data_IF_596957417629
#
_entry.id   IF_596957417629
#
_cell.length_a   1.000
_cell.length_b   1.000
_cell.length_c   1.000
_cell.angle_alpha   90.00
_cell.angle_beta   90.00
_cell.angle_gamma   90.00
#
_symmetry.space_group_name_H-M   'P 1'
#
loop_
_entity.id
_entity.type
_entity.pdbx_description
1 polymer ?
#
# COMPACT_ATOMS: atom_id res chain seq x y z
N UNK A 1 12.00 -36.48 -17.57
CA UNK A 1 12.87 -35.92 -17.03
C UNK A 1 13.35 -34.99 -15.95
N UNK A 2 13.12 -35.35 -14.74
CA UNK A 2 12.94 -34.01 -13.25
C UNK A 2 14.39 -34.03 -12.95
N UNK A 3 14.49 -32.91 -13.09
CA UNK A 3 15.46 -31.96 -12.65
C UNK A 3 15.20 -30.52 -11.96
N UNK A 4 15.65 -29.71 -10.75
CA UNK A 4 15.84 -28.64 -10.33
C UNK A 4 15.71 -28.72 -8.61
N UNK A 5 16.35 -28.65 -7.75
CA UNK A 5 16.54 -28.26 -6.43
C UNK A 5 15.80 -27.61 -5.74
N UNK A 6 14.74 -27.76 -5.29
CA UNK A 6 14.40 -26.59 -4.15
C UNK A 6 15.24 -27.46 -2.87
N UNK A 7 16.02 -26.46 -2.59
CA UNK A 7 16.83 -26.48 -1.31
C UNK A 7 15.99 -25.76 -0.30
N UNK A 8 15.49 -27.02 0.42
CA UNK A 8 14.72 -26.71 1.28
C UNK A 8 16.00 -26.98 2.76
N UNK A 9 16.31 -25.31 2.48
CA UNK A 9 17.11 -24.77 4.07
C UNK A 9 16.17 -24.74 5.04
N UNK A 10 15.95 -25.68 5.73
CA UNK A 10 15.30 -25.55 7.07
C UNK A 10 16.62 -25.01 7.92
N UNK A 11 17.12 -23.71 8.28
CA UNK A 11 18.08 -23.27 9.27
C UNK A 11 17.65 -23.49 10.50
N UNK A 12 18.14 -24.37 10.86
CA UNK A 12 18.02 -24.84 12.30
C UNK A 12 18.89 -24.25 13.03
N UNK A 13 18.92 -22.62 13.23
CA UNK A 13 20.53 -21.62 13.90
C UNK A 13 19.66 -21.17 15.28
N UNK A 14 20.00 -21.83 16.47
CA UNK A 14 20.23 -21.76 17.60
C UNK A 14 20.58 -19.72 17.57
N UNK A 15 19.66 -18.77 17.83
CA UNK A 15 20.00 -17.57 17.63
C UNK A 15 19.30 -16.12 16.73
N UNK A 16 18.19 -16.20 17.07
CA UNK A 16 17.78 -14.90 17.29
C UNK A 16 17.36 -14.02 15.71
N UNK A 17 16.88 -14.94 14.73
CA UNK A 17 15.88 -14.57 13.51
C UNK A 17 14.78 -15.96 13.23
N UNK A 18 13.68 -15.32 13.02
CA UNK A 18 12.41 -16.39 12.93
C UNK A 18 12.73 -17.01 11.61
N UNK A 19 12.02 -18.39 11.24
CA UNK A 19 12.30 -19.39 10.30
C UNK A 19 11.71 -18.07 9.19
N UNK A 20 12.33 -18.35 7.86
CA UNK A 20 12.24 -17.49 6.74
C UNK A 20 12.35 -18.54 5.94
N UNK A 21 11.22 -18.64 4.81
CA UNK A 21 11.33 -19.61 3.10
C UNK A 21 11.44 -17.96 2.25
N UNK A 22 12.87 -18.44 2.05
CA UNK A 22 13.11 -17.39 0.49
C UNK A 22 13.07 -17.95 -0.50
N UNK A 23 12.43 -18.01 -1.41
CA UNK A 23 12.61 -18.19 -3.47
C UNK A 23 12.87 -17.11 -3.88
N UNK A 24 13.79 -17.54 -4.68
CA UNK A 24 14.74 -16.96 -5.67
C UNK A 24 14.39 -17.54 -7.06
N UNK A 25 14.36 -16.62 -7.99
CA UNK A 25 13.57 -17.03 -9.45
C UNK A 25 12.52 -17.16 -9.43
N UNK A 26 11.39 -16.66 -8.97
CA UNK A 26 9.94 -16.92 -8.82
C UNK A 26 9.24 -17.08 -10.02
N UNK A 27 8.82 -17.97 -10.75
CA UNK A 27 8.23 -18.34 -11.77
C UNK A 27 6.74 -18.72 -11.41
N UNK A 28 5.69 -18.69 -12.37
CA UNK A 28 4.52 -18.86 -11.92
C UNK A 28 4.22 -20.29 -11.76
N UNK A 29 4.83 -21.73 -11.80
CA UNK A 29 4.75 -22.80 -11.25
C UNK A 29 5.08 -22.40 -9.35
N UNK A 30 5.29 -22.06 -9.21
CA UNK A 30 5.72 -21.49 -7.48
C UNK A 30 4.66 -20.66 -7.08
N UNK A 31 3.09 -20.64 -7.67
CA UNK A 31 1.86 -19.71 -7.28
C UNK A 31 1.23 -21.13 -6.62
N UNK A 32 0.62 -20.74 -5.68
CA UNK A 32 0.44 -22.35 -4.85
C UNK A 32 0.02 -21.37 -3.24
N UNK A 33 -0.83 -22.47 -2.41
CA UNK A 33 -1.05 -22.30 -1.20
C UNK A 33 0.32 -22.87 -0.38
N UNK A 34 0.83 -21.83 0.36
CA UNK A 34 1.83 -21.83 1.19
C UNK A 34 1.51 -22.21 2.64
N UNK A 35 1.89 -23.59 3.45
CA UNK A 35 1.49 -23.25 5.10
C UNK A 35 2.77 -23.43 5.67
N UNK A 36 2.55 -22.88 6.69
CA UNK A 36 4.02 -22.68 8.02
C UNK A 36 2.88 -23.47 8.91
N UNK A 37 3.76 -24.36 9.16
CA UNK A 37 3.54 -25.75 10.68
C UNK A 37 4.24 -25.12 11.71
N UNK A 38 3.67 -24.22 12.91
CA UNK A 38 5.08 -24.29 13.79
C UNK A 38 4.36 -25.13 15.15
N UNK A 39 5.03 -26.10 15.62
CA UNK A 39 4.63 -27.01 17.13
C UNK A 39 5.46 -27.77 17.21
N UNK A 40 5.04 -28.17 18.38
CA UNK A 40 6.57 -29.09 18.88
C UNK A 40 6.17 -30.93 19.05
N UNK A 41 6.24 -31.74 19.72
CA UNK A 41 5.88 -32.97 19.91
C UNK A 41 4.46 -33.44 20.12
N UNK A 42 3.57 -32.50 20.30
CA UNK A 42 2.22 -32.66 21.30
C UNK A 42 1.69 -31.39 20.76
N UNK A 43 1.81 -29.80 20.19
CA UNK A 43 1.20 -29.48 19.59
C UNK A 43 1.32 -28.55 18.64
N UNK A 44 0.75 -28.78 16.77
CA UNK A 44 0.45 -28.35 15.82
C UNK A 44 -0.24 -26.66 15.76
N UNK A 45 0.03 -25.59 14.89
CA UNK A 45 -0.53 -25.06 14.44
C UNK A 45 -0.24 -24.42 12.88
N UNK A 46 -1.41 -24.55 12.22
CA UNK A 46 -0.96 -23.95 10.87
C UNK A 46 -1.42 -22.76 10.60
N UNK A 47 -0.59 -21.84 9.91
CA UNK A 47 -0.62 -20.32 8.72
C UNK A 47 -0.52 -20.91 7.38
N UNK A 48 -1.87 -20.24 6.88
CA UNK A 48 -1.35 -20.36 5.43
C UNK A 48 -1.37 -19.18 4.69
N UNK A 49 -0.61 -18.90 3.46
CA UNK A 49 -1.01 -18.44 2.80
C UNK A 49 -1.38 -18.60 0.96
N UNK A 50 -1.47 -17.43 0.34
CA UNK A 50 -1.85 -18.01 -0.82
C UNK A 50 -0.82 -17.26 -2.31
N UNK A 51 0.67 -17.37 -2.51
CA UNK A 51 1.34 -16.68 -3.19
C UNK A 51 0.90 -16.65 -4.99
N UNK A 52 0.93 -16.00 -5.52
CA UNK A 52 0.30 -15.43 -6.72
C UNK A 52 1.61 -14.98 -7.60
N UNK A 53 2.09 -16.04 -8.68
CA UNK A 53 3.12 -14.94 -9.66
C UNK A 53 2.56 -14.49 -10.91
N UNK A 54 3.20 -13.58 -10.92
CA UNK A 54 2.49 -12.76 -12.19
C UNK A 54 3.27 -12.02 -13.08
N UNK A 55 3.43 -12.97 -14.54
CA UNK A 55 4.40 -12.36 -15.02
C UNK A 55 4.51 -10.82 -16.16
N UNK A 56 5.24 -10.30 -16.32
CA UNK A 56 5.43 -8.56 -16.41
C UNK A 56 4.32 -8.95 -17.67
N UNK A 57 3.61 -7.26 -17.66
CA UNK A 57 2.43 -7.23 -18.48
C UNK A 57 0.60 -8.09 -18.62
N UNK A 58 0.92 -8.71 -17.36
CA UNK A 58 -0.54 -9.28 -16.58
C UNK A 58 -1.09 -8.45 -15.50
N UNK A 59 -2.33 -8.80 -15.74
CA UNK A 59 -2.86 -7.89 -14.43
C UNK A 59 -2.73 -8.88 -13.21
N UNK A 60 -3.23 -8.09 -12.23
CA UNK A 60 -3.08 -8.83 -10.69
C UNK A 60 -4.87 -9.29 -10.87
N UNK A 61 -4.79 -10.63 -10.86
CA UNK A 61 -6.12 -11.47 -10.47
C UNK A 61 -6.81 -11.19 -9.88
N UNK A 62 -6.25 -10.67 -8.57
CA UNK A 62 -7.16 -9.32 -8.08
C UNK A 62 -6.25 -8.27 -7.19
N UNK A 63 -6.97 -7.17 -7.58
CA UNK A 63 -6.59 -6.09 -7.13
C UNK A 63 -7.29 -5.66 -5.76
N UNK A 64 -6.63 -5.77 -4.54
CA UNK A 64 -7.41 -5.47 -3.24
C UNK A 64 -8.01 -4.78 -3.17
N UNK A 65 -9.46 -4.78 -2.92
CA UNK A 65 -10.43 -3.60 -2.72
C UNK A 65 -9.82 -2.69 -1.57
N UNK A 66 -10.53 -1.41 -2.41
CA UNK A 66 -9.98 -0.25 -1.21
C UNK A 66 -10.41 -0.84 0.14
N UNK A 67 -9.28 -0.38 1.08
CA UNK A 67 -9.42 -0.93 2.64
C UNK A 67 -8.77 0.03 3.64
N UNK A 68 -9.12 -0.55 4.78
CA UNK A 68 -8.36 0.30 5.97
C UNK A 68 -7.15 -1.04 6.47
N UNK A 69 -6.17 0.08 6.69
CA UNK A 69 -5.04 -0.94 6.69
C UNK A 69 -4.71 -0.10 8.16
N UNK A 70 -3.66 -0.95 8.89
CA UNK A 70 -2.97 -0.91 10.46
C UNK A 70 -1.88 -1.05 9.89
N UNK A 71 -0.46 0.15 10.20
CA UNK A 71 0.88 0.24 10.18
C UNK A 71 1.21 0.76 11.85
N UNK A 72 1.92 -0.04 12.00
CA UNK A 72 2.71 0.27 13.61
C UNK A 72 4.04 0.98 13.82
N UNK A 73 4.52 1.92 14.17
CA UNK A 73 5.65 2.88 13.70
C UNK A 73 6.01 3.72 15.14
N UNK A 74 7.08 4.38 15.18
CA UNK A 74 7.61 5.28 15.83
C UNK A 74 7.24 6.56 15.37
N UNK A 75 6.69 7.56 15.63
CA UNK A 75 6.28 9.00 14.97
C UNK A 75 7.89 9.80 14.87
N UNK A 76 7.95 10.16 13.81
CA UNK A 76 9.42 10.87 13.79
C UNK A 76 9.34 12.14 13.00
N UNK A 77 9.46 13.62 14.16
CA UNK A 77 9.39 14.78 13.46
C UNK A 77 10.82 14.58 12.92
N UNK A 78 10.88 14.85 11.12
CA UNK A 78 11.75 14.84 10.77
C UNK A 78 13.19 16.10 10.75
N UNK A 79 12.17 16.99 10.69
CA UNK A 79 12.70 18.84 11.22
C UNK A 79 13.89 18.68 12.61
N UNK A 80 12.80 17.93 13.73
CA UNK A 80 13.86 18.06 15.05
C UNK A 80 14.30 16.99 15.80
N UNK A 81 14.17 15.71 15.39
CA UNK A 81 14.37 14.33 15.43
C UNK A 81 13.51 13.75 16.50
N UNK A 82 12.33 14.75 17.01
CA UNK A 82 11.20 14.25 18.00
C UNK A 82 11.00 12.93 17.74
N UNK A 83 11.01 12.28 18.80
CA UNK A 83 10.49 10.56 18.53
C UNK A 83 9.14 10.53 19.68
N UNK A 84 8.17 10.15 19.15
CA UNK A 84 7.11 8.87 20.38
C UNK A 84 7.91 8.16 20.84
N UNK A 85 7.55 8.00 22.21
CA UNK A 85 8.13 7.11 23.28
C UNK A 85 7.77 5.59 22.80
N UNK A 86 6.85 5.10 22.26
CA UNK A 86 6.15 3.92 21.76
C UNK A 86 6.14 4.26 20.25
N UNK A 87 5.77 2.84 19.58
CA UNK A 87 4.89 2.61 18.43
C UNK A 87 4.06 2.86 18.04
N UNK A 88 3.10 3.74 17.92
CA UNK A 88 1.87 4.12 17.24
C UNK A 88 1.19 3.60 16.34
N UNK A 89 0.17 2.78 16.49
CA UNK A 89 -1.31 2.13 15.44
C UNK A 89 -1.83 3.39 14.39
N UNK A 90 -1.24 3.40 13.47
CA UNK A 90 -1.81 4.35 12.19
C UNK A 90 -2.68 3.54 11.01
N UNK A 91 -4.07 4.17 10.79
CA UNK A 91 -4.59 3.67 9.76
C UNK A 91 -4.24 4.53 8.56
N UNK A 92 -4.83 3.89 7.25
CA UNK A 92 -4.16 4.13 6.51
C UNK A 92 -5.32 3.47 4.76
N UNK A 93 -5.43 4.29 3.96
CA UNK A 93 -6.36 3.45 3.17
C UNK A 93 -4.87 3.14 2.03
N UNK A 94 -5.65 1.50 1.31
CA UNK A 94 -4.75 1.04 0.22
C UNK A 94 -5.72 0.37 0.14
N UNK A 95 -5.62 -0.04 -1.49
CA UNK A 95 -6.39 -1.18 -2.52
C UNK A 95 -6.89 -0.05 -3.65
N UNK A 96 -7.66 -0.92 -4.56
CA UNK A 96 -8.15 -0.32 -5.72
C UNK A 96 -9.71 0.27 -5.73
N UNK A 97 -10.08 1.23 -7.09
CA UNK A 97 -11.12 1.56 -6.82
C UNK A 97 -11.97 1.29 -7.73
N UNK A 98 -11.69 0.32 -8.78
CA UNK A 98 -11.97 -0.34 -9.81
C UNK A 98 -10.84 -0.09 -11.03
N UNK A 99 -11.26 -0.40 -12.51
CA UNK A 99 -10.23 0.56 -13.70
C UNK A 99 -11.06 1.74 -13.76
N UNK A 100 -9.67 2.69 -14.22
CA UNK A 100 -9.91 4.17 -14.99
C UNK A 100 -10.08 3.62 -16.18
N UNK A 101 -10.95 4.19 -17.08
CA UNK A 101 -11.27 4.41 -18.47
C UNK A 101 -11.28 5.20 -19.26
N UNK A 102 -10.74 5.08 -20.31
CA UNK A 102 -11.46 6.95 -21.44
C UNK A 102 -11.92 6.49 -22.12
N UNK A 103 -13.21 6.44 -22.75
CA UNK A 103 -13.74 6.92 -24.00
C UNK A 103 -13.61 7.59 -24.96
N UNK A 104 -12.96 7.77 -26.03
CA UNK A 104 -12.76 8.34 -27.12
C UNK A 104 -14.23 8.69 -28.09
N UNK A 105 -14.87 10.13 -27.99
CA UNK A 105 -15.85 10.17 -28.64
C UNK A 105 -15.77 10.83 -29.67
N UNK A 106 -16.73 10.50 -31.03
CA UNK A 106 -16.53 11.03 -32.27
C UNK A 106 -16.80 12.08 -32.45
N UNK A 107 -15.97 13.67 -32.67
CA UNK A 107 -16.16 14.37 -32.61
C UNK A 107 -16.70 15.04 -34.13
N UNK A 108 -17.60 15.75 -34.54
CA UNK A 108 -17.82 16.53 -35.81
C UNK A 108 -17.58 17.64 -35.60
N UNK A 109 -17.79 18.54 -36.70
CA UNK A 109 -17.80 20.40 -36.94
C UNK A 109 -18.92 20.93 -36.63
N UNK A 110 -20.31 19.89 -36.56
CA UNK A 110 -21.37 20.11 -36.46
C UNK A 110 -21.50 20.45 -34.84
N UNK A 111 -20.78 19.33 -33.93
CA UNK A 111 -21.15 19.80 -32.65
C UNK A 111 -20.27 20.99 -31.66
N UNK A 112 -19.27 20.76 -32.16
CA UNK A 112 -18.37 21.92 -31.83
C UNK A 112 -19.22 23.42 -32.05
N UNK A 113 -20.23 23.53 -33.11
CA UNK A 113 -21.06 24.92 -33.31
C UNK A 113 -21.89 25.17 -32.64
N UNK A 114 -22.52 24.00 -31.58
CA UNK A 114 -23.46 24.03 -30.81
C UNK A 114 -23.02 24.17 -29.68
N UNK A 115 -21.93 24.04 -28.91
CA UNK A 115 -21.67 24.29 -27.61
C UNK A 115 -21.07 25.18 -27.53
N UNK A 116 -21.11 26.31 -27.94
CA UNK A 116 -20.42 27.20 -28.21
C UNK A 116 -18.94 27.53 -26.69
N UNK A 117 -17.93 27.17 -27.41
CA UNK A 117 -16.29 27.16 -26.47
C UNK A 117 -16.84 26.71 -25.10
N UNK A 118 -17.42 25.71 -25.03
CA UNK A 118 -17.23 25.30 -23.20
C UNK A 118 -17.08 23.77 -23.52
N UNK A 119 -15.74 23.58 -23.28
CA UNK A 119 -14.98 22.35 -23.56
C UNK A 119 -15.87 21.17 -23.21
N UNK A 120 -15.08 19.99 -24.20
CA UNK A 120 -15.92 18.88 -24.65
C UNK A 120 -15.97 18.36 -23.01
N UNK A 121 -17.07 17.91 -22.34
CA UNK A 121 -17.19 16.81 -21.05
C UNK A 121 -16.25 15.67 -21.92
N UNK A 122 -15.14 15.25 -20.82
CA UNK A 122 -14.56 14.68 -21.48
C UNK A 122 -14.61 13.46 -20.12
N UNK A 123 -15.46 11.73 -20.56
CA UNK A 123 -16.30 11.20 -19.64
C UNK A 123 -14.88 9.94 -19.31
N UNK A 124 -14.13 10.90 -18.69
CA UNK A 124 -13.05 9.88 -17.59
C UNK A 124 -13.64 9.44 -16.21
N UNK A 125 -13.69 7.95 -15.85
CA UNK A 125 -14.18 8.01 -14.35
C UNK A 125 -12.90 7.48 -13.34
N UNK A 126 -12.02 8.02 -12.96
CA UNK A 126 -10.98 7.50 -12.17
C UNK A 126 -11.16 7.88 -10.94
N UNK A 127 -10.86 6.81 -10.15
CA UNK A 127 -11.38 7.04 -8.94
C UNK A 127 -10.36 6.50 -7.51
N UNK A 128 -9.80 7.36 -6.79
CA UNK A 128 -9.24 6.85 -5.81
C UNK A 128 -9.29 6.31 -4.32
N UNK A 129 -8.50 5.88 -3.91
CA UNK A 129 -8.85 4.72 -2.77
C UNK A 129 -8.47 5.67 -1.35
N UNK A 130 -9.25 6.52 -0.84
CA UNK A 130 -9.05 7.74 -0.12
C UNK A 130 -9.59 7.48 1.44
N UNK A 131 -9.25 8.17 2.50
CA UNK A 131 -9.58 7.81 3.83
C UNK A 131 -10.64 9.02 4.36
N UNK A 132 -11.82 8.66 5.04
CA UNK A 132 -12.47 9.33 5.55
C UNK A 132 -12.26 9.67 7.01
N UNK A 133 -11.75 10.83 7.25
CA UNK A 133 -11.39 11.45 8.25
C UNK A 133 -12.44 11.22 9.46
N UNK A 134 -12.01 10.64 10.18
CA UNK A 134 -12.99 10.82 11.67
C UNK A 134 -12.75 11.76 12.65
N UNK A 135 -11.26 12.04 12.68
CA UNK A 135 -11.01 13.39 13.63
C UNK A 135 -9.01 12.83 13.58
N UNK A 136 -8.59 13.66 14.95
CA UNK A 136 -7.02 13.96 14.87
C UNK A 136 -6.98 13.17 16.32
N UNK A 137 -5.65 12.55 16.44
CA UNK A 137 -5.39 12.29 17.55
C UNK A 137 -3.91 12.97 17.80
N UNK A 138 -3.71 13.38 19.07
CA UNK A 138 -2.19 13.89 19.73
C UNK A 138 -1.14 13.29 20.25
N UNK A 139 0.02 13.26 19.45
CA UNK A 139 0.63 12.60 20.28
C UNK A 139 1.99 12.99 21.01
N UNK A 140 2.46 12.68 22.13
CA UNK A 140 3.52 13.43 23.11
C UNK A 140 4.76 12.73 21.91
N UNK A 141 5.97 13.77 21.93
CA UNK A 141 7.38 13.12 21.06
C UNK A 141 7.70 13.76 22.26
N UNK A 142 9.18 12.94 22.48
CA UNK A 142 10.35 13.33 23.11
C UNK A 142 11.53 14.16 22.05
N UNK A 143 12.24 14.90 22.27
CA UNK A 143 13.01 15.94 21.40
C UNK A 143 14.08 15.65 22.35
N UNK A 144 15.94 15.86 21.36
CA UNK A 144 16.40 15.12 21.90
C UNK A 144 17.58 16.21 23.01
N UNK A 145 16.85 17.36 22.92
CA UNK A 145 17.32 18.14 24.10
C UNK A 145 16.22 18.27 25.13
N UNK A 146 15.71 17.23 25.95
CA UNK A 146 14.84 16.98 26.68
C UNK A 146 13.49 17.48 26.48
N UNK A 147 13.40 18.76 25.96
CA UNK A 147 12.00 19.31 25.76
C UNK A 147 11.01 17.96 25.07
N UNK A 148 9.66 18.39 25.44
CA UNK A 148 8.43 17.47 24.91
C UNK A 148 8.10 18.73 23.99
N UNK A 149 7.00 18.06 22.49
CA UNK A 149 6.40 18.61 21.78
C UNK A 149 4.85 17.60 21.22
N UNK A 150 3.96 18.20 21.15
CA UNK A 150 2.96 17.28 20.82
C UNK A 150 3.01 17.63 19.35
N UNK A 151 2.94 16.55 18.67
CA UNK A 151 2.25 15.97 17.40
C UNK A 151 1.16 15.86 17.36
N UNK A 152 0.45 16.51 15.74
CA UNK A 152 -0.44 15.37 15.58
C UNK A 152 -0.81 14.90 14.01
N UNK A 153 -1.70 13.52 14.05
CA UNK A 153 -2.14 12.81 12.69
C UNK A 153 -3.96 12.66 12.92
N UNK A 154 -4.15 12.67 11.46
CA UNK A 154 -5.43 12.25 10.87
C UNK A 154 -5.65 11.06 11.63
N UNK A 155 -6.93 10.42 11.92
CA UNK A 155 -7.63 9.13 12.18
C UNK A 155 -8.59 9.03 11.21
N UNK A 156 -8.55 8.02 10.76
CA UNK A 156 -9.30 7.15 9.21
C UNK A 156 -9.91 6.57 9.93
N UNK A 157 -11.92 6.96 9.49
CA UNK A 157 -12.82 5.52 9.98
C UNK A 157 -13.04 5.03 9.09
N UNK A 158 -12.82 4.96 7.50
CA UNK A 158 -13.12 3.98 6.92
C UNK A 158 -12.47 4.61 5.78
N UNK A 159 -12.42 3.54 4.94
CA UNK A 159 -11.94 4.15 3.14
C UNK A 159 -12.60 4.08 2.11
N UNK A 160 -12.81 4.77 1.50
CA UNK A 160 -14.02 4.80 -0.16
C UNK A 160 -13.17 5.08 -1.19
N UNK A 161 -14.07 4.89 -2.67
CA UNK A 161 -13.03 4.86 -4.03
C UNK A 161 -14.06 6.48 -4.33
N UNK A 162 -13.40 7.42 -3.82
CA UNK A 162 -13.70 8.56 -4.64
C UNK A 162 -13.58 8.93 -5.91
N UNK A 163 -13.86 10.02 -6.50
CA UNK A 163 -12.97 10.71 -7.63
C UNK A 163 -11.64 11.49 -7.61
N UNK A 164 -10.77 11.07 -7.97
CA UNK A 164 -9.41 11.29 -7.96
C UNK A 164 -9.47 12.82 -8.08
N UNK A 165 -8.84 13.94 -6.96
CA UNK A 165 -8.64 15.19 -7.52
C UNK A 165 -7.43 15.50 -7.96
N UNK A 166 -7.11 15.24 -9.21
CA UNK A 166 -5.79 15.78 -9.65
C UNK A 166 -5.06 17.33 -9.90
N UNK A 167 -5.62 18.03 -8.85
CA UNK A 167 -5.34 19.57 -8.74
C UNK A 167 -4.70 19.36 -7.63
N UNK A 168 -3.67 18.66 -7.17
CA UNK A 168 -2.80 18.85 -6.17
C UNK A 168 -2.22 17.95 -6.02
N UNK A 169 -1.46 17.65 -7.09
CA UNK A 169 0.23 17.02 -7.32
C UNK A 169 0.69 18.48 -6.77
N UNK A 170 0.96 18.30 -5.41
CA UNK A 170 2.07 19.40 -4.87
C UNK A 170 3.36 18.82 -5.53
N UNK A 171 4.50 19.69 -6.12
CA UNK A 171 5.58 18.93 -6.76
C UNK A 171 6.47 19.20 -5.66
N UNK A 172 6.79 17.55 -5.89
CA UNK A 172 8.18 16.83 -4.68
C UNK A 172 9.44 18.07 -5.35
N UNK A 173 9.57 19.02 -4.11
CA UNK A 173 10.56 19.71 -3.67
C UNK A 173 12.05 19.21 -4.28
N UNK A 174 12.09 20.08 -5.25
CA UNK A 174 13.67 19.73 -6.33
C UNK A 174 14.59 20.08 -5.29
N UNK A 175 14.99 19.08 -4.92
CA UNK A 175 16.27 19.59 -4.20
C UNK A 175 17.78 19.45 -4.94
N UNK A 176 17.70 20.37 -5.43
CA UNK A 176 19.18 21.43 -6.03
C UNK A 176 20.50 20.82 -4.66
N UNK A 177 21.28 19.99 -5.43
CA UNK A 177 22.79 19.85 -5.23
C UNK A 177 23.61 21.18 -5.71
N UNK A 178 23.82 22.21 -4.81
CA UNK A 178 25.00 22.91 -4.93
C UNK A 178 26.11 21.93 -4.61
#
# INVERSE_FOLDING_TARGET
HTNSRNLLEAINNSGAEPDKLVLHNVTKSDSGKYICIIGNDHVQKEFSATLVVIEEGESLPFEPPCSLHIRREVLVDQAQGCRSAVPVDMHYCMGSCGRSYYVPQLMTSSILKKNGSSGVSVNQTCKCCVGVVDGIRIVELDCPLGNKKRGFYTLLRECQCQMCNISEAQPATTMTKT
#
